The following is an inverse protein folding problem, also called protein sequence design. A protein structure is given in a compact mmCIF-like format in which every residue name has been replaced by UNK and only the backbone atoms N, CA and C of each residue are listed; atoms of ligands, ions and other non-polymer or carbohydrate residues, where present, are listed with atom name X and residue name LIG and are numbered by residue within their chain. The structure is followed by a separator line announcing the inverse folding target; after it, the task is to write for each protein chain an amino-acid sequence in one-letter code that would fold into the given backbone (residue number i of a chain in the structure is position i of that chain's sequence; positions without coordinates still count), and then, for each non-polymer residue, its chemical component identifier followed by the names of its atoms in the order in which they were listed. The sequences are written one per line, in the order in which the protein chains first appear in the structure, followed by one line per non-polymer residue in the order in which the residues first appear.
data_IF_530727628212
#
_entry.id   IF_530727628212
#
_cell.length_a   1.000
_cell.length_b   1.000
_cell.length_c   1.000
_cell.angle_alpha   90.00
_cell.angle_beta   90.00
_cell.angle_gamma   90.00
#
_symmetry.space_group_name_H-M   'P 1'
#
loop_
_entity.id
_entity.type
_entity.pdbx_description
1 polymer ?
#
# COMPACT_ATOMS: atom_id res chain seq x y z
N UNK A 1 -11.53 26.93 -29.89
CA UNK A 1 -12.55 26.55 -30.09
C UNK A 1 -12.68 25.99 -28.20
N UNK A 2 -13.08 26.43 -27.26
CA UNK A 2 -13.27 25.95 -25.71
C UNK A 2 -14.60 24.85 -26.50
N UNK A 3 -14.42 23.24 -26.55
CA UNK A 3 -14.79 22.35 -25.98
C UNK A 3 -15.73 22.46 -24.69
N UNK A 4 -17.15 23.04 -25.26
CA UNK A 4 -17.81 23.12 -24.37
C UNK A 4 -18.43 21.47 -23.52
N UNK A 5 -17.60 20.29 -23.68
CA UNK A 5 -17.72 19.27 -22.88
C UNK A 5 -17.53 19.46 -21.39
N UNK A 6 -18.58 18.53 -20.52
CA UNK A 6 -18.49 18.90 -19.43
C UNK A 6 -17.11 17.85 -19.09
N UNK A 7 -16.56 18.49 -17.93
CA UNK A 7 -15.21 17.91 -17.84
C UNK A 7 -15.07 16.96 -16.79
N UNK A 8 -14.85 15.48 -17.73
CA UNK A 8 -15.19 14.46 -17.12
C UNK A 8 -13.73 13.65 -16.19
N UNK A 9 -13.82 13.81 -15.19
CA UNK A 9 -12.57 13.18 -14.51
C UNK A 9 -12.81 11.71 -14.43
N UNK A 10 -11.43 11.19 -14.61
CA UNK A 10 -10.83 9.90 -14.64
C UNK A 10 -10.44 9.05 -13.45
N UNK A 11 -11.71 8.31 -12.63
CA UNK A 11 -11.30 7.55 -11.82
C UNK A 11 -10.43 6.20 -11.54
N UNK A 12 -10.05 5.83 -12.45
CA UNK A 12 -9.43 4.24 -12.70
C UNK A 12 -8.46 3.98 -12.06
N UNK A 13 -7.23 4.87 -11.70
CA UNK A 13 -6.06 5.12 -10.92
C UNK A 13 -6.81 4.99 -9.57
N UNK A 14 -7.72 6.34 -9.19
CA UNK A 14 -8.04 6.31 -7.82
C UNK A 14 -8.94 4.95 -7.12
N UNK A 15 -9.65 4.21 -8.01
CA UNK A 15 -10.08 3.16 -7.92
C UNK A 15 -9.28 1.86 -7.37
N UNK A 16 -8.20 2.01 -8.68
CA UNK A 16 -6.77 0.96 -8.22
C UNK A 16 -6.51 1.40 -7.06
N UNK A 17 -5.73 2.79 -6.38
CA UNK A 17 -5.47 2.93 -5.22
C UNK A 17 -6.48 2.53 -4.16
N UNK A 18 -7.31 3.28 -4.11
CA UNK A 18 -8.52 2.55 -3.33
C UNK A 18 -8.92 1.27 -2.73
N UNK A 19 -8.93 0.06 -3.78
CA UNK A 19 -8.89 -1.06 -3.71
C UNK A 19 -7.75 -1.30 -3.10
N UNK A 20 -6.67 -1.46 -3.32
CA UNK A 20 -5.12 -1.64 -2.90
C UNK A 20 -5.59 -0.99 -0.82
N UNK A 21 -5.99 0.40 -0.68
CA UNK A 21 -6.19 0.91 0.18
C UNK A 21 -7.00 -0.24 1.03
N UNK A 22 -8.14 -0.41 0.95
CA UNK A 22 -9.23 -1.66 1.65
C UNK A 22 -8.30 -2.55 1.81
N UNK A 23 -7.51 -3.38 0.82
CA UNK A 23 -7.12 -5.08 0.66
C UNK A 23 -5.79 -5.06 1.46
N UNK A 24 -4.69 -3.44 1.84
CA UNK A 24 -3.91 -3.60 2.71
C UNK A 24 -4.46 -3.58 4.04
N UNK A 25 -5.28 -1.97 4.14
CA UNK A 25 -6.27 -2.20 5.65
C UNK A 25 -6.50 -3.76 6.25
N UNK A 26 -7.27 -4.00 5.41
CA UNK A 26 -7.65 -5.90 5.81
C UNK A 26 -6.33 -6.19 6.31
N UNK A 27 -5.33 -6.66 5.23
CA UNK A 27 -4.45 -7.47 5.65
C UNK A 27 -3.65 -7.01 6.81
N UNK A 28 -3.10 -5.64 6.93
CA UNK A 28 -2.58 -5.13 8.10
C UNK A 28 -3.14 -5.06 9.04
N UNK A 29 -3.99 -4.91 9.20
CA UNK A 29 -5.00 -4.62 10.67
C UNK A 29 -5.66 -6.19 11.42
N UNK A 30 -5.49 -6.91 10.07
CA UNK A 30 -5.61 -8.61 10.57
C UNK A 30 -4.55 -9.02 11.81
N UNK A 31 -3.30 -9.02 10.83
CA UNK A 31 -1.59 -9.38 11.41
C UNK A 31 -1.87 -8.69 12.47
N UNK A 32 -1.85 -7.23 12.90
CA UNK A 32 -2.13 -6.58 14.15
C UNK A 32 -2.92 -7.40 15.14
N UNK A 33 -4.12 -7.41 14.95
CA UNK A 33 -4.65 -8.33 15.58
C UNK A 33 -4.22 -9.35 16.39
N UNK A 34 -4.18 -10.17 14.84
CA UNK A 34 -2.72 -11.85 15.74
C UNK A 34 -1.76 -11.64 16.24
N UNK A 35 -0.91 -10.62 16.13
CA UNK A 35 0.54 -9.89 17.42
C UNK A 35 -0.37 -9.67 18.47
N UNK A 36 -1.58 -8.98 18.72
CA UNK A 36 -1.81 -8.75 19.86
C UNK A 36 -2.82 -9.74 20.53
N UNK A 37 -2.93 -10.63 20.17
CA UNK A 37 -3.28 -12.11 20.57
C UNK A 37 -1.95 -13.10 21.14
N UNK A 38 -0.81 -12.79 20.60
CA UNK A 38 0.75 -13.36 20.60
C UNK A 38 0.92 -12.65 22.17
N UNK A 39 1.21 -11.37 22.24
CA UNK A 39 1.51 -10.61 23.47
C UNK A 39 0.26 -10.88 24.65
N UNK A 40 -1.15 -11.47 24.66
CA UNK A 40 -1.74 -12.16 25.15
C UNK A 40 -1.44 -13.11 25.69
N UNK A 41 -1.16 -14.38 24.84
CA UNK A 41 -0.91 -15.64 24.80
C UNK A 41 -0.07 -16.16 24.39
N UNK A 42 1.14 -16.20 24.79
CA UNK A 42 2.66 -16.26 24.10
C UNK A 42 2.88 -17.43 23.51
N UNK A 43 2.32 -18.78 23.80
CA UNK A 43 1.97 -19.84 22.41
C UNK A 43 1.86 -19.43 21.31
N UNK A 44 0.52 -18.51 21.04
CA UNK A 44 0.54 -18.16 19.72
C UNK A 44 1.56 -18.22 18.86
N UNK A 45 2.31 -17.38 19.57
CA UNK A 45 3.49 -17.31 18.37
C UNK A 45 4.01 -18.48 17.66
N UNK A 46 4.32 -19.50 18.08
CA UNK A 46 4.55 -20.76 17.50
C UNK A 46 3.90 -21.96 16.76
N UNK A 47 2.41 -21.15 16.50
CA UNK A 47 1.48 -21.86 15.53
C UNK A 47 1.93 -22.68 13.90
N UNK A 48 2.61 -21.11 13.76
CA UNK A 48 3.00 -21.07 11.97
C UNK A 48 4.73 -21.37 12.31
N UNK A 49 5.97 -21.75 12.99
CA UNK A 49 6.93 -22.06 12.93
C UNK A 49 7.47 -20.40 13.18
N UNK A 50 8.50 -20.46 11.99
CA UNK A 50 9.29 -19.41 11.69
C UNK A 50 8.43 -17.87 11.40
N UNK A 51 7.15 -18.51 10.41
CA UNK A 51 6.27 -17.40 10.05
C UNK A 51 5.16 -16.64 10.61
N UNK A 52 5.26 -17.62 11.74
CA UNK A 52 4.33 -17.45 12.96
C UNK A 52 4.50 -16.34 14.11
N UNK A 53 6.33 -16.34 13.83
CA UNK A 53 6.62 -15.61 15.15
C UNK A 53 6.57 -13.76 15.15
N UNK A 54 6.44 -13.37 16.32
CA UNK A 54 5.96 -12.09 16.22
C UNK A 54 7.05 -10.92 16.01
N UNK A 55 8.31 -11.62 16.35
CA UNK A 55 9.42 -10.83 15.40
C UNK A 55 9.24 -10.30 13.90
N UNK A 56 9.00 -11.58 12.94
CA UNK A 56 8.61 -11.31 11.88
C UNK A 56 7.59 -10.95 11.60
N UNK A 57 6.38 -10.82 12.29
CA UNK A 57 5.09 -10.65 11.41
C UNK A 57 4.68 -9.41 12.28
N UNK A 58 5.66 -8.52 13.16
CA UNK A 58 5.37 -7.13 13.63
C UNK A 58 6.07 -6.25 12.63
N UNK A 59 7.10 -6.39 11.99
CA UNK A 59 7.46 -5.84 10.48
C UNK A 59 6.16 -5.78 9.65
N UNK A 60 5.95 -7.07 9.40
CA UNK A 60 4.68 -7.01 7.93
C UNK A 60 3.66 -6.10 8.57
N UNK A 61 3.02 -6.09 9.85
CA UNK A 61 2.12 -5.22 10.16
C UNK A 61 2.10 -3.66 10.21
N UNK A 62 3.53 -3.17 10.81
CA UNK A 62 3.93 -2.00 10.48
C UNK A 62 3.85 -1.49 8.95
N UNK A 63 4.71 -2.04 8.44
CA UNK A 63 4.93 -1.81 6.57
C UNK A 63 3.31 -1.72 5.96
N UNK A 64 2.86 -2.98 6.46
CA UNK A 64 1.39 -3.19 5.75
C UNK A 64 0.16 -2.08 6.18
N UNK A 65 0.82 -1.57 7.22
CA UNK A 65 -0.17 -0.55 7.57
C UNK A 65 0.14 1.06 7.34
N UNK A 66 1.39 1.29 7.37
CA UNK A 66 1.96 2.09 7.28
C UNK A 66 2.11 2.68 5.57
N UNK A 67 2.61 1.61 4.73
CA UNK A 67 2.80 2.06 3.21
C UNK A 67 1.80 1.22 2.27
N UNK A 68 1.19 0.11 3.24
CA UNK A 68 0.08 -0.49 2.67
C UNK A 68 -1.10 0.30 2.31
N UNK A 69 -1.92 0.29 3.50
CA UNK A 69 -3.32 0.87 3.71
C UNK A 69 -2.99 2.45 4.02
N UNK A 70 -2.18 3.03 4.74
CA UNK A 70 -2.07 4.72 4.75
C UNK A 70 -1.64 5.55 3.59
N UNK A 71 -0.58 4.85 3.16
CA UNK A 71 0.02 5.36 1.60
C UNK A 71 -0.85 5.19 0.78
N UNK A 72 -1.42 4.10 0.00
CA UNK A 72 -2.04 3.86 -0.80
C UNK A 72 -3.39 5.05 -0.92
N UNK A 73 -3.98 5.24 0.67
CA UNK A 73 -5.15 5.89 0.79
C UNK A 73 -4.69 7.47 0.53
N UNK A 74 -3.21 8.20 0.87
CA UNK A 74 -2.78 9.28 0.14
C UNK A 74 -2.50 9.32 -0.97
N UNK A 75 -2.50 7.91 -2.06
CA UNK A 75 -2.49 8.59 -3.73
C UNK A 75 -3.67 8.49 -3.97
N UNK A 76 -4.64 7.57 -3.61
CA UNK A 76 -6.18 7.65 -3.71
C UNK A 76 -6.65 8.90 -3.71
N UNK A 77 -6.44 9.66 -2.53
CA UNK A 77 -6.97 10.94 -2.13
C UNK A 77 -6.33 11.84 -3.19
N UNK A 78 -4.99 11.95 -3.19
CA UNK A 78 -4.05 13.23 -4.51
C UNK A 78 -4.86 12.85 -5.42
N UNK A 79 -4.81 11.71 -6.57
CA UNK A 79 -5.70 11.34 -7.56
C UNK A 79 -6.82 11.59 -7.94
N UNK A 80 -7.35 11.82 -6.52
CA UNK A 80 -9.16 12.49 -6.99
C UNK A 80 -9.34 13.55 -6.79
N UNK A 81 -8.45 14.19 -5.43
CA UNK A 81 -8.21 15.86 -5.01
C UNK A 81 -7.66 16.83 -6.63
N UNK A 82 -6.48 16.02 -6.25
CA UNK A 82 -5.69 17.01 -7.41
C UNK A 82 -6.41 17.25 -8.68
N UNK A 83 -7.26 16.07 -9.39
CA UNK A 83 -8.12 16.30 -11.03
C UNK A 83 -9.36 17.44 -10.04
N UNK A 84 -9.44 17.40 -9.04
CA UNK A 84 -10.44 18.43 -8.80
C UNK A 84 -10.58 19.94 -8.86
N UNK A 85 -9.26 19.83 -7.68
CA UNK A 85 -8.50 21.06 -7.40
C UNK A 85 -8.05 21.27 -8.23
N UNK A 86 -7.41 21.61 -9.47
CA UNK A 86 -6.80 21.97 -10.95
C UNK A 86 -7.81 22.02 -11.94
N UNK A 87 -8.98 21.85 -11.06
CA UNK A 87 -9.73 21.23 -12.69
C UNK A 87 -9.43 20.35 -13.71
N UNK A 88 -9.02 19.70 -13.90
CA UNK A 88 -8.25 18.91 -15.11
C UNK A 88 -8.19 17.42 -14.93
N UNK A 89 -8.50 16.64 -16.18
CA UNK A 89 -8.80 15.36 -16.22
C UNK A 89 -7.67 14.46 -16.16
N UNK A 90 -7.21 13.44 -15.82
CA UNK A 90 -6.02 12.28 -16.21
C UNK A 90 -6.28 12.07 -17.67
N UNK A 91 -7.19 11.55 -18.00
CA UNK A 91 -7.71 11.66 -19.28
C UNK A 91 -7.47 12.60 -20.38
N UNK A 92 -7.22 13.78 -20.25
CA UNK A 92 -6.63 14.88 -21.00
C UNK A 92 -5.01 14.88 -21.69
N UNK A 93 -4.70 14.00 -20.84
CA UNK A 93 -3.10 13.76 -20.98
C UNK A 93 -2.74 12.39 -21.14
N UNK A 94 -2.34 12.07 -22.20
CA UNK A 94 -1.64 10.59 -22.67
C UNK A 94 -0.28 10.22 -21.40
N UNK A 95 0.36 11.61 -21.44
CA UNK A 95 1.34 11.15 -20.33
C UNK A 95 1.11 11.01 -19.02
N UNK A 96 -0.01 11.86 -18.58
CA UNK A 96 -0.33 12.33 -16.83
C UNK A 96 -0.68 10.49 -16.77
N UNK A 97 -1.67 10.50 -17.94
CA UNK A 97 -2.43 9.14 -17.23
C UNK A 97 -1.12 7.99 -17.50
N UNK A 98 -0.08 7.85 -18.21
CA UNK A 98 0.91 6.98 -18.74
C UNK A 98 1.66 6.92 -17.05
N UNK A 99 1.92 7.74 -16.85
CA UNK A 99 2.69 8.31 -15.41
C UNK A 99 2.06 7.54 -14.27
N UNK A 100 0.52 7.71 -14.32
CA UNK A 100 -0.18 7.61 -12.86
C UNK A 100 -0.50 6.18 -12.98
N UNK A 101 -0.64 5.36 -14.55
CA UNK A 101 -1.09 3.97 -14.18
C UNK A 101 0.82 2.90 -14.02
N UNK A 102 1.85 3.69 -14.62
CA UNK A 102 2.85 2.99 -14.21
C UNK A 102 3.22 3.05 -12.42
N UNK A 103 3.24 4.61 -11.72
CA UNK A 103 3.26 5.03 -10.39
C UNK A 103 2.66 3.77 -9.43
N UNK A 104 0.95 3.29 -9.69
CA UNK A 104 0.36 2.28 -9.60
C UNK A 104 1.17 0.97 -9.30
N UNK A 105 1.23 0.32 -10.84
CA UNK A 105 2.37 -0.91 -10.80
C UNK A 105 3.68 -0.76 -10.07
N UNK A 106 3.91 0.08 -10.04
CA UNK A 106 5.38 -0.01 -9.26
C UNK A 106 5.16 -0.34 -7.89
N UNK A 107 4.26 0.59 -7.24
CA UNK A 107 3.69 0.86 -5.95
C UNK A 107 3.41 -0.72 -5.23
N UNK A 108 2.25 -0.63 -6.40
CA UNK A 108 1.86 -2.32 -5.89
C UNK A 108 2.87 -3.49 -5.80
N UNK A 109 3.95 -3.32 -7.11
CA UNK A 109 4.53 -4.81 -6.81
C UNK A 109 5.71 -4.44 -5.16
N UNK A 110 6.08 -3.64 -5.54
CA UNK A 110 6.91 -2.84 -3.96
C UNK A 110 6.36 -3.14 -2.78
N UNK A 111 4.85 -3.21 -2.52
CA UNK A 111 4.31 -3.49 -1.61
C UNK A 111 4.09 -4.86 -2.00
N UNK A 112 3.60 -5.62 -2.92
CA UNK A 112 4.12 -6.90 -2.62
C UNK A 112 5.22 -7.65 -2.30
N UNK A 113 6.37 -7.29 -2.89
CA UNK A 113 8.06 -7.44 -2.66
C UNK A 113 8.45 -7.26 -1.25
N UNK A 114 7.61 -6.50 -0.45
CA UNK A 114 7.99 -6.03 0.99
C UNK A 114 7.09 -7.20 1.59
N UNK A 115 5.90 -7.48 1.27
CA UNK A 115 5.16 -8.53 2.32
C UNK A 115 6.14 -9.82 1.99
N UNK A 116 6.38 -10.17 0.64
CA UNK A 116 7.53 -11.48 0.65
C UNK A 116 8.94 -11.53 1.36
N UNK A 117 9.23 -10.20 0.98
CA UNK A 117 10.87 -10.13 2.01
C UNK A 117 11.03 -9.98 3.38
N UNK A 118 10.01 -9.82 3.83
CA UNK A 118 9.36 -9.42 5.52
C UNK A 118 9.24 -10.67 6.07
N UNK A 119 8.30 -11.51 5.10
CA UNK A 119 8.02 -13.14 5.83
C UNK A 119 9.49 -14.42 5.51
N UNK A 120 9.78 -13.53 4.58
CA UNK A 120 10.86 -14.47 4.53
C UNK A 120 12.02 -14.08 5.52
N UNK A 121 12.22 -13.10 6.65
CA UNK A 121 12.93 -12.13 7.17
C UNK A 121 14.20 -11.71 6.54
N UNK A 122 13.89 -11.11 5.85
CA UNK A 122 15.01 -10.32 5.13
C UNK A 122 14.76 -8.71 5.54
N UNK A 123 15.71 -8.47 6.23
CA UNK A 123 15.06 -6.91 7.12
C UNK A 123 16.68 -6.24 7.60
N UNK A 124 16.73 -4.81 7.16
CA UNK A 124 17.77 -4.03 7.47
C UNK A 124 17.46 -3.50 9.33
N UNK A 125 16.57 -4.34 9.84
CA UNK A 125 16.60 -3.79 11.20
C UNK A 125 15.83 -2.36 11.42
N UNK A 126 15.75 -1.52 10.88
CA UNK A 126 15.70 -0.31 11.23
C UNK A 126 13.73 0.29 11.33
N UNK A 127 12.93 0.66 12.23
CA UNK A 127 12.25 0.90 11.78
C UNK A 127 11.27 1.96 11.35
N UNK A 128 10.41 1.37 10.47
CA UNK A 128 9.97 2.01 9.21
C UNK A 128 10.97 2.20 7.83
N UNK A 129 11.99 1.35 7.78
CA UNK A 129 12.82 1.62 7.01
C UNK A 129 13.40 -0.41 6.84
N UNK A 130 12.54 -1.23 7.19
CA UNK A 130 12.86 -2.59 7.27
C UNK A 130 13.53 -3.33 5.92
N UNK A 131 12.59 -2.85 4.74
CA UNK A 131 12.88 -3.63 3.15
C UNK A 131 14.40 -3.17 3.28
N UNK A 132 15.02 -4.08 2.26
CA UNK A 132 16.22 -4.11 1.39
C UNK A 132 16.56 -3.09 0.49
N UNK A 133 17.38 -2.64 0.13
CA UNK A 133 17.95 -1.91 -0.87
C UNK A 133 17.77 -1.51 -2.27
N UNK A 134 17.39 -3.22 -2.89
CA UNK A 134 16.11 -3.34 -4.29
C UNK A 134 15.11 -2.58 -4.17
N UNK A 135 14.58 -2.41 -2.92
CA UNK A 135 12.84 -2.07 -2.76
C UNK A 135 12.60 -0.71 -1.65
N UNK A 136 14.08 -0.15 -1.50
CA UNK A 136 14.19 1.23 -1.15
C UNK A 136 14.12 2.18 -2.11
#
# INVERSE_FOLDING_TARGET
MQSNAQLEYDYSVVKLFTFTTILFGIIGMLVGVILAFQLAFPELSNLAGEYGTFSRLRPIHTNGVAFGFTLSGIFATWYYVGQRVLKMSLKESKFLMTVAKLHFWLYFITILLAVLTLILGITTSKEYAELEWPLD
#
